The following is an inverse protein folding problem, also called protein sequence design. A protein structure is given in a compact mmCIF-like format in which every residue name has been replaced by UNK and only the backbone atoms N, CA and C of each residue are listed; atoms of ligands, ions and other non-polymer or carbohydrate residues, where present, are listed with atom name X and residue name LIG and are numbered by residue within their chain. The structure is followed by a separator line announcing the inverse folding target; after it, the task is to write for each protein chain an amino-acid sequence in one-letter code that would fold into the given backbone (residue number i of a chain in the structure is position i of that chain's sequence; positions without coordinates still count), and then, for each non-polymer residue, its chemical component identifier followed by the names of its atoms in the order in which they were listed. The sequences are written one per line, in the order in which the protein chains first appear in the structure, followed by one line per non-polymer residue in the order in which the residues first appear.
data_IF_461867156182
#
_entry.id   IF_461867156182
#
_cell.length_a   1.000
_cell.length_b   1.000
_cell.length_c   1.000
_cell.angle_alpha   90.00
_cell.angle_beta   90.00
_cell.angle_gamma   90.00
#
_symmetry.space_group_name_H-M   'P 1'
#
loop_
_entity.id
_entity.type
_entity.pdbx_description
1 polymer ?
#
# COMPACT_ATOMS: atom_id res chain seq x y z
N UNK A 1 -48.28 15.61 -0.08
CA UNK A 1 -47.92 14.18 0.45
C UNK A 1 -47.31 13.39 -0.33
N UNK A 2 -47.58 12.85 -1.50
CA UNK A 2 -47.39 12.56 -2.51
C UNK A 2 -46.11 12.21 -3.30
N UNK A 3 -45.68 14.15 -3.47
CA UNK A 3 -44.86 14.29 -3.75
C UNK A 3 -43.22 14.39 -2.75
N UNK A 4 -43.58 14.66 -1.56
CA UNK A 4 -42.85 14.54 -0.68
C UNK A 4 -42.00 13.11 -0.45
N UNK A 5 -43.13 12.20 -0.93
CA UNK A 5 -42.70 10.87 -0.49
C UNK A 5 -41.95 10.34 -1.82
N UNK A 6 -42.01 11.02 -2.95
CA UNK A 6 -41.14 10.57 -4.45
C UNK A 6 -40.03 11.09 -4.34
N UNK A 7 -39.73 12.26 -3.81
CA UNK A 7 -38.50 12.71 -3.55
C UNK A 7 -37.43 12.09 -2.28
N UNK A 8 -38.32 11.91 -1.54
CA UNK A 8 -37.21 11.14 -0.30
C UNK A 8 -36.76 9.67 -1.18
N UNK A 9 -38.06 8.85 -1.99
CA UNK A 9 -37.82 7.80 -2.44
C UNK A 9 -36.29 8.12 -3.46
N UNK A 10 -36.69 8.59 -4.24
CA UNK A 10 -35.83 9.40 -5.03
C UNK A 10 -34.24 9.39 -4.47
N UNK A 11 -34.23 9.93 -3.02
CA UNK A 11 -32.74 10.49 -2.38
C UNK A 11 -32.18 9.39 -1.81
N UNK A 12 -32.92 8.05 -1.58
CA UNK A 12 -32.80 6.84 -1.39
C UNK A 12 -32.12 5.82 -2.29
N UNK A 13 -32.25 6.18 -3.76
CA UNK A 13 -31.65 5.83 -4.55
C UNK A 13 -30.45 6.05 -4.52
N UNK A 14 -29.39 7.16 -3.66
CA UNK A 14 -28.24 7.86 -3.92
C UNK A 14 -27.31 6.86 -2.42
N UNK A 15 -28.45 5.51 -2.43
CA UNK A 15 -27.26 4.51 -1.46
C UNK A 15 -26.12 4.61 -2.31
N UNK A 16 -25.00 5.35 -1.83
CA UNK A 16 -23.67 5.07 -2.28
C UNK A 16 -23.17 4.38 -3.18
N UNK A 17 -22.79 4.26 -4.39
CA UNK A 17 -22.37 3.03 -5.46
C UNK A 17 -20.88 3.67 -4.93
N UNK A 18 -20.52 3.24 -3.44
CA UNK A 18 -19.14 2.79 -3.15
C UNK A 18 -18.46 1.84 -4.33
N UNK A 19 -18.14 2.43 -5.24
CA UNK A 19 -17.39 1.27 -5.76
C UNK A 19 -15.99 0.24 -5.34
N UNK A 20 -17.10 -1.20 -5.08
CA UNK A 20 -16.35 -2.29 -4.93
C UNK A 20 -15.35 -2.61 -5.70
N UNK A 21 -14.65 -1.79 -5.88
CA UNK A 21 -12.86 -1.97 -6.23
C UNK A 21 -11.73 -1.83 -5.52
N UNK A 22 -11.26 -2.69 -5.44
CA UNK A 22 -9.99 -2.50 -4.71
C UNK A 22 -8.92 -2.76 -5.49
N UNK A 23 -7.78 -2.29 -4.69
CA UNK A 23 -6.30 -1.94 -5.99
C UNK A 23 -5.17 -3.00 -5.04
N UNK A 24 -4.33 -3.43 -5.82
CA UNK A 24 -3.37 -3.72 -5.19
C UNK A 24 -2.09 -2.88 -4.44
N UNK A 25 -1.86 -2.83 -2.96
CA UNK A 25 -1.58 -1.56 -2.22
C UNK A 25 -0.09 -1.55 -2.81
N UNK A 26 0.77 -2.80 -3.75
CA UNK A 26 2.61 -2.61 -3.93
C UNK A 26 1.80 -2.11 -5.43
N UNK A 27 1.31 -2.49 -6.14
CA UNK A 27 1.02 -2.31 -7.45
C UNK A 27 -0.21 -2.25 -7.88
N UNK A 28 -0.81 -0.55 -7.65
CA UNK A 28 -1.85 0.58 -7.78
C UNK A 28 -2.87 -0.03 -9.58
N UNK A 29 -1.62 -0.38 -10.31
CA UNK A 29 -2.30 -1.07 -11.84
C UNK A 29 -3.39 -2.49 -11.59
N UNK A 30 -3.04 -3.24 -10.26
CA UNK A 30 -3.84 -3.87 -10.11
C UNK A 30 -4.97 -3.95 -9.17
N UNK A 31 -5.70 -4.95 -10.34
CA UNK A 31 -7.18 -4.77 -8.91
C UNK A 31 -8.04 -5.65 -9.50
N UNK A 32 -9.41 -5.49 -8.44
CA UNK A 32 -10.49 -6.18 -8.69
C UNK A 32 -11.47 -4.75 -8.80
N UNK A 33 -12.32 -5.56 -9.67
CA UNK A 33 -13.77 -4.73 -9.50
C UNK A 33 -15.08 -5.17 -10.01
N UNK A 34 -15.31 -5.54 -8.70
CA UNK A 34 -17.38 -5.87 -8.52
C UNK A 34 -18.00 -5.53 -9.00
N UNK A 35 -18.01 -4.01 -8.88
CA UNK A 35 -18.49 -2.77 -9.81
C UNK A 35 -19.12 -3.25 -11.23
N UNK A 36 -18.11 -3.43 -11.89
CA UNK A 36 -17.65 -3.31 -13.54
C UNK A 36 -17.44 -5.25 -14.17
N UNK A 37 -17.37 -6.10 -12.71
CA UNK A 37 -17.48 -7.68 -12.83
C UNK A 37 -16.15 -7.70 -13.74
N UNK A 38 -14.78 -6.96 -13.22
CA UNK A 38 -13.62 -7.42 -13.96
C UNK A 38 -12.90 -7.03 -13.17
N UNK A 39 -11.47 -7.72 -13.79
CA UNK A 39 -9.73 -8.01 -12.92
C UNK A 39 -9.43 -7.93 -13.61
N UNK A 40 -7.88 -7.50 -13.23
CA UNK A 40 -6.33 -7.35 -13.48
C UNK A 40 -5.49 -7.24 -12.25
N UNK A 41 -4.70 -8.62 -12.55
CA UNK A 41 -4.25 -9.64 -11.33
C UNK A 41 -3.10 -9.63 -11.81
N UNK A 42 -1.91 -9.77 -10.81
CA UNK A 42 -0.71 -10.28 -11.38
C UNK A 42 -0.90 -11.40 -9.77
N UNK A 43 -0.30 -12.38 -10.07
CA UNK A 43 0.59 -13.31 -8.93
C UNK A 43 1.67 -13.80 -9.33
N UNK A 44 2.85 -13.87 -8.55
CA UNK A 44 4.34 -14.25 -9.44
C UNK A 44 4.20 -13.94 -10.25
N UNK A 45 4.73 -15.18 -11.81
CA UNK A 45 4.86 -14.57 -12.92
C UNK A 45 3.60 -14.84 -13.93
N UNK A 46 2.15 -15.49 -13.15
CA UNK A 46 0.88 -15.20 -13.88
C UNK A 46 0.31 -13.64 -13.85
N UNK A 47 -0.18 -13.23 -14.97
CA UNK A 47 -1.46 -11.83 -15.38
C UNK A 47 -2.18 -12.46 -16.12
N UNK A 48 -3.51 -12.11 -14.95
CA UNK A 48 -5.07 -12.31 -15.90
C UNK A 48 -6.03 -11.43 -15.51
N UNK A 49 -6.27 -11.15 -17.21
CA UNK A 49 -7.40 -9.92 -17.01
C UNK A 49 -8.43 -10.50 -17.62
N UNK A 50 -9.78 -9.78 -17.17
CA UNK A 50 -10.79 -10.17 -17.41
C UNK A 50 -11.65 -10.17 -16.88
N UNK A 51 -13.15 -10.83 -16.95
CA UNK A 51 -14.64 -10.76 -16.17
C UNK A 51 -14.06 -11.75 -14.95
N UNK A 52 -14.95 -11.49 -14.40
CA UNK A 52 -15.61 -11.83 -12.91
C UNK A 52 -16.48 -12.38 -13.03
N UNK A 53 -16.74 -13.63 -12.45
CA UNK A 53 -17.90 -14.21 -11.94
C UNK A 53 -18.20 -14.92 -11.07
N UNK A 54 -19.35 -14.61 -10.31
CA UNK A 54 -19.89 -15.37 -8.86
C UNK A 54 -20.55 -16.85 -8.97
N UNK A 55 -20.32 -17.99 -9.12
CA UNK A 55 -20.58 -19.02 -8.96
C UNK A 55 -20.80 -20.33 -7.63
N UNK A 56 -22.18 -20.04 -7.41
CA UNK A 56 -22.50 -20.99 -6.24
C UNK A 56 -22.96 -22.68 -7.01
N UNK A 57 -21.93 -23.48 -6.05
CA UNK A 57 -21.30 -25.05 -6.55
C UNK A 57 -23.23 -25.66 -5.92
N UNK A 58 -23.40 -26.80 -6.22
CA UNK A 58 -24.60 -27.72 -5.92
C UNK A 58 -24.83 -27.73 -4.11
N UNK A 59 -23.35 -27.49 -3.87
CA UNK A 59 -23.17 -27.77 -2.29
C UNK A 59 -22.91 -26.37 -1.54
N UNK A 60 -23.53 -25.45 -1.84
CA UNK A 60 -23.40 -24.32 -1.74
C UNK A 60 -22.58 -23.38 -1.50
N UNK A 61 -21.28 -24.08 -1.58
CA UNK A 61 -19.87 -23.73 -1.92
C UNK A 61 -20.26 -22.08 -2.61
N UNK A 62 -19.61 -21.14 -2.67
CA UNK A 62 -19.56 -19.97 -3.70
C UNK A 62 -18.03 -19.71 -3.83
N UNK A 63 -17.74 -19.90 -5.19
CA UNK A 63 -16.42 -19.59 -5.96
C UNK A 63 -16.55 -18.29 -6.72
N UNK A 64 -15.87 -17.10 -6.52
CA UNK A 64 -15.65 -16.50 -7.50
C UNK A 64 -14.35 -16.70 -8.61
N UNK A 65 -14.61 -16.62 -9.77
CA UNK A 65 -14.31 -17.34 -11.55
C UNK A 65 -13.46 -16.18 -11.80
N UNK A 66 -12.19 -15.60 -12.41
CA UNK A 66 -11.95 -14.88 -13.38
C UNK A 66 -11.20 -15.35 -14.64
N UNK A 67 -11.97 -15.55 -16.13
CA UNK A 67 -11.56 -15.32 -17.11
C UNK A 67 -10.14 -14.76 -17.49
N UNK A 68 -8.95 -15.46 -17.35
CA UNK A 68 -7.78 -15.29 -18.30
C UNK A 68 -8.41 -15.83 -19.49
N UNK A 69 -6.81 -15.37 -20.80
CA UNK A 69 -6.88 -15.70 -21.75
C UNK A 69 -6.95 -17.65 -22.11
N UNK A 70 -6.10 -18.55 -21.30
CA UNK A 70 -5.48 -19.36 -21.51
C UNK A 70 -5.47 -19.83 -19.85
N UNK A 71 -5.61 -18.69 -19.09
CA UNK A 71 -4.90 -19.16 -17.61
C UNK A 71 -6.15 -18.80 -16.85
N UNK A 72 -6.62 -19.01 -15.73
CA UNK A 72 -8.27 -18.38 -14.97
C UNK A 72 -7.49 -18.56 -13.59
N UNK A 73 -8.64 -17.92 -13.20
CA UNK A 73 -8.35 -18.22 -11.38
C UNK A 73 -9.89 -18.42 -10.91
N UNK A 74 -9.60 -19.22 -9.73
CA UNK A 74 -10.39 -19.76 -9.21
C UNK A 74 -10.23 -19.46 -7.84
N UNK A 75 -11.26 -18.53 -7.00
CA UNK A 75 -11.57 -19.17 -5.77
C UNK A 75 -12.43 -19.36 -5.35
N UNK A 76 -12.53 -20.41 -3.75
CA UNK A 76 -12.93 -20.73 -3.29
C UNK A 76 -13.52 -20.02 -1.97
N UNK A 77 -14.84 -19.16 -1.62
CA UNK A 77 -15.28 -18.94 -0.39
C UNK A 77 -16.18 -19.77 0.64
N UNK A 78 -14.94 -20.58 1.42
CA UNK A 78 -15.55 -21.06 2.82
C UNK A 78 -15.93 -20.63 3.82
N UNK A 79 -17.04 -21.13 4.15
CA UNK A 79 -17.72 -20.47 5.67
C UNK A 79 -16.85 -21.30 6.47
N UNK A 80 -16.53 -22.44 6.32
CA UNK A 80 -16.27 -23.15 7.34
C UNK A 80 -14.77 -23.67 7.91
N UNK A 81 -14.40 -23.64 9.01
CA UNK A 81 -12.78 -22.86 9.35
C UNK A 81 -12.29 -24.92 9.48
N UNK A 82 -13.34 -25.88 9.19
CA UNK A 82 -12.54 -26.66 8.91
C UNK A 82 -12.42 -27.41 7.46
N UNK A 83 -12.43 -26.76 6.69
CA UNK A 83 -12.58 -26.98 4.80
C UNK A 83 -10.84 -26.86 4.36
N UNK A 84 -10.78 -28.28 4.32
CA UNK A 84 -8.75 -28.41 4.31
C UNK A 84 -8.78 -28.03 2.96
N UNK A 85 -9.29 -27.64 1.95
CA UNK A 85 -9.37 -27.63 0.35
C UNK A 85 -8.75 -26.50 -0.13
N UNK A 86 -8.07 -26.09 -1.33
CA UNK A 86 -7.13 -24.98 -1.77
C UNK A 86 -8.56 -24.82 -1.78
N UNK A 87 -8.25 -22.47 -1.21
CA UNK A 87 -9.01 -21.79 -1.06
C UNK A 87 -8.32 -20.60 -2.59
N UNK A 88 -7.62 -21.38 -3.38
CA UNK A 88 -7.13 -20.40 -4.52
C UNK A 88 -6.38 -21.33 -5.64
N UNK A 89 -6.84 -21.42 -6.67
CA UNK A 89 -6.45 -21.82 -8.28
C UNK A 89 -5.93 -21.18 -8.78
N UNK A 90 -4.71 -21.39 -9.85
CA UNK A 90 -4.76 -21.16 -11.48
C UNK A 90 -4.03 -22.17 -12.01
N UNK A 91 -5.68 -22.33 -13.14
CA UNK A 91 -5.75 -23.38 -13.46
C UNK A 91 -5.75 -22.66 -15.53
N UNK A 92 -4.80 -23.73 -16.24
CA UNK A 92 -5.16 -23.65 -17.55
C UNK A 92 -5.74 -24.51 -18.30
N UNK A 93 -6.77 -24.23 -19.18
CA UNK A 93 -8.03 -25.27 -19.65
C UNK A 93 -8.97 -24.06 -20.33
N UNK A 94 -9.83 -24.69 -20.71
CA UNK A 94 -10.95 -24.04 -20.94
C UNK A 94 -11.80 -23.46 -19.98
N UNK A 95 -12.13 -22.33 -19.94
CA UNK A 95 -13.20 -21.65 -19.25
C UNK A 95 -14.21 -22.00 -18.73
N UNK A 96 -15.02 -22.98 -19.76
CA UNK A 96 -16.00 -24.22 -19.79
C UNK A 96 -15.76 -24.92 -18.67
N UNK A 97 -14.69 -25.96 -18.86
CA UNK A 97 -14.68 -26.78 -17.68
C UNK A 97 -14.09 -25.82 -16.56
N UNK A 98 -13.70 -25.28 -16.54
CA UNK A 98 -13.46 -24.50 -15.26
C UNK A 98 -14.60 -24.38 -14.52
N UNK A 99 -15.69 -23.66 -14.74
CA UNK A 99 -16.88 -23.65 -14.13
C UNK A 99 -17.56 -24.72 -14.00
N UNK A 100 -17.75 -26.04 -14.57
CA UNK A 100 -18.14 -27.58 -14.73
C UNK A 100 -17.65 -27.45 -12.69
N UNK A 101 -16.12 -27.21 -12.87
CA UNK A 101 -14.92 -28.00 -12.17
C UNK A 101 -15.30 -27.11 -10.47
N UNK A 102 -16.05 -25.47 -10.46
CA UNK A 102 -16.38 -25.20 -9.56
C UNK A 102 -18.03 -25.58 -8.84
N UNK A 103 -18.85 -26.24 -10.51
CA UNK A 103 -20.39 -26.36 -9.64
C UNK A 103 -19.80 -27.76 -9.45
N UNK A 104 -18.85 -28.52 -9.11
CA UNK A 104 -18.72 -29.87 -9.14
C UNK A 104 -19.52 -30.84 -10.23
N UNK A 105 -19.48 -30.01 -11.34
CA UNK A 105 -20.45 -31.04 -12.77
C UNK A 105 -19.37 -32.02 -13.08
N UNK A 106 -19.65 -33.26 -13.38
CA UNK A 106 -18.76 -33.95 -14.41
C UNK A 106 -18.00 -33.32 -15.58
N UNK A 107 -16.79 -32.94 -15.83
CA UNK A 107 -15.97 -32.85 -16.86
C UNK A 107 -14.74 -34.44 -17.30
N UNK A 108 -14.99 -34.17 -18.78
CA UNK A 108 -14.09 -35.96 -19.40
C UNK A 108 -12.53 -34.78 -19.85
N UNK A 109 -12.69 -33.50 -19.39
CA UNK A 109 -11.10 -32.48 -19.49
C UNK A 109 -10.30 -32.40 -18.67
N UNK A 110 -9.26 -33.01 -18.70
CA UNK A 110 -8.02 -32.90 -17.42
C UNK A 110 -7.87 -30.99 -17.46
N UNK A 111 -8.21 -30.36 -16.44
CA UNK A 111 -7.68 -29.07 -16.56
C UNK A 111 -6.30 -29.54 -15.63
N UNK A 112 -5.54 -28.30 -15.90
CA UNK A 112 -4.21 -28.05 -15.17
C UNK A 112 -4.10 -27.37 -14.21
N UNK A 113 -3.86 -27.61 -13.26
CA UNK A 113 -3.60 -26.95 -12.13
C UNK A 113 -2.17 -26.15 -12.15
N UNK A 114 -1.74 -25.35 -12.66
CA UNK A 114 -0.42 -24.02 -12.76
C UNK A 114 -0.14 -24.16 -11.01
N UNK A 115 -0.92 -23.75 -10.16
CA UNK A 115 -0.25 -23.24 -8.85
C UNK A 115 -1.57 -23.38 -8.10
N UNK A 116 -1.70 -23.72 -7.08
CA UNK A 116 -2.69 -23.05 -5.45
C UNK A 116 -1.97 -23.22 -4.30
N UNK A 117 -3.12 -22.55 -3.55
CA UNK A 117 -2.63 -22.19 -2.16
C UNK A 117 -4.04 -22.36 -1.12
N UNK A 118 -3.37 -22.76 0.29
CA UNK A 118 -4.25 -22.50 1.06
C UNK A 118 -4.13 -20.73 1.67
N UNK A 119 -5.84 -20.32 1.33
CA UNK A 119 -5.65 -19.30 2.12
C UNK A 119 -6.52 -19.56 3.21
N UNK A 120 -5.80 -19.41 4.42
CA UNK A 120 -6.34 -19.37 6.08
C UNK A 120 -7.82 -18.00 6.77
N UNK A 121 -7.64 -17.33 5.62
CA UNK A 121 -8.35 -15.94 5.44
C UNK A 121 -9.88 -16.38 4.71
N UNK A 122 -10.94 -15.77 5.53
CA UNK A 122 -12.39 -16.49 4.98
C UNK A 122 -12.13 -14.82 3.31
N UNK A 123 -11.62 -14.29 3.54
CA UNK A 123 -11.56 -12.77 2.48
C UNK A 123 -10.49 -13.00 1.12
N UNK A 124 -10.84 -12.68 0.29
CA UNK A 124 -9.65 -12.40 -0.61
C UNK A 124 -8.92 -11.24 -1.11
N UNK A 125 -9.39 -10.39 -0.28
CA UNK A 125 -8.84 -9.19 -0.05
C UNK A 125 -7.44 -9.62 1.06
N UNK A 126 -7.04 -10.65 1.14
CA UNK A 126 -6.04 -10.45 2.36
C UNK A 126 -4.71 -11.37 1.74
N UNK A 127 -5.03 -12.25 0.42
CA UNK A 127 -4.00 -12.70 -0.03
C UNK A 127 -3.12 -11.65 -1.17
N UNK A 128 -3.79 -10.93 -1.86
CA UNK A 128 -3.27 -9.31 -2.33
C UNK A 128 -3.28 -8.25 -0.97
N UNK A 129 -2.26 -7.26 -1.09
CA UNK A 129 -2.73 -6.43 -0.15
C UNK A 129 -3.67 -5.34 -0.54
N UNK A 130 -4.59 -5.76 -0.76
CA UNK A 130 -5.92 -5.15 -1.44
C UNK A 130 -6.52 -3.95 -0.17
N UNK A 131 -6.34 -2.66 -0.86
CA UNK A 131 -7.16 -1.49 -0.28
C UNK A 131 -7.96 -0.95 -1.09
N UNK A 132 -9.33 -0.74 -0.48
CA UNK A 132 -10.31 0.12 -1.40
C UNK A 132 -9.90 1.46 -2.14
N UNK A 133 -10.99 2.23 -2.48
CA UNK A 133 -10.37 3.07 -3.80
C UNK A 133 -10.13 4.16 -2.86
N UNK A 134 -10.72 4.14 -1.49
CA UNK A 134 -10.22 5.86 -1.08
C UNK A 134 -9.28 5.59 -0.40
N UNK A 135 -8.39 4.35 -0.07
CA UNK A 135 -7.23 4.50 0.33
C UNK A 135 -6.07 4.32 -0.92
N UNK A 136 -6.46 3.68 -1.96
CA UNK A 136 -5.91 3.57 -3.55
C UNK A 136 -5.76 5.12 -3.74
N UNK A 137 -6.32 6.19 -3.51
CA UNK A 137 -6.85 7.65 -4.31
C UNK A 137 -5.44 8.41 -2.94
N UNK A 138 -5.36 7.75 -1.57
CA UNK A 138 -4.04 8.33 -0.83
C UNK A 138 -3.18 8.03 -0.90
N UNK A 139 -2.57 6.34 -1.35
CA UNK A 139 -1.23 5.97 -1.37
C UNK A 139 -1.21 6.47 -3.01
N UNK A 140 -1.54 6.22 -3.88
CA UNK A 140 -1.51 7.05 -4.95
C UNK A 140 -1.03 8.43 -5.07
N UNK A 141 -1.80 9.44 -4.38
CA UNK A 141 -0.88 11.04 -4.07
C UNK A 141 0.12 10.91 -3.16
N UNK A 142 0.68 10.10 -2.01
CA UNK A 142 1.57 9.79 -1.43
C UNK A 142 2.71 9.52 -2.43
N UNK A 143 2.57 8.60 -3.57
CA UNK A 143 3.20 7.89 -4.25
C UNK A 143 3.56 9.14 -5.51
N UNK A 144 2.69 9.98 -5.62
CA UNK A 144 3.55 11.43 -6.28
C UNK A 144 4.01 12.40 -5.58
N UNK A 145 4.20 12.16 -4.71
CA UNK A 145 5.66 12.95 -3.72
C UNK A 145 6.66 12.36 -3.87
N UNK A 146 6.68 11.12 -3.83
CA UNK A 146 8.05 10.81 -4.05
C UNK A 146 8.49 10.58 -5.76
N UNK A 147 7.98 10.83 -6.89
CA UNK A 147 8.07 11.37 -8.17
C UNK A 147 8.64 12.46 -8.08
N UNK A 148 7.84 13.72 -7.15
CA UNK A 148 8.55 14.85 -7.72
C UNK A 148 9.82 14.90 -6.43
N UNK A 149 10.02 14.07 -5.55
CA UNK A 149 11.04 14.55 -4.90
C UNK A 149 12.51 13.50 -6.05
N UNK A 150 12.10 12.56 -7.05
CA UNK A 150 12.98 12.23 -7.41
C UNK A 150 13.35 13.36 -8.72
N UNK A 151 12.26 13.70 -9.34
CA UNK A 151 12.31 14.51 -10.27
C UNK A 151 13.46 16.06 -9.50
N UNK A 152 13.09 16.28 -8.72
CA UNK A 152 13.96 17.67 -8.04
C UNK A 152 14.97 16.89 -7.76
N UNK A 153 15.57 15.33 -7.77
CA UNK A 153 17.48 15.10 -7.72
C UNK A 153 17.39 14.64 -6.21
N UNK A 154 16.51 14.75 -5.49
CA UNK A 154 16.87 14.09 -3.90
C UNK A 154 16.92 12.67 -4.14
N UNK A 155 16.44 12.34 -4.69
CA UNK A 155 16.14 10.63 -4.67
C UNK A 155 17.90 9.99 -4.53
N UNK A 156 18.52 9.23 -3.71
CA UNK A 156 19.86 8.48 -3.66
C UNK A 156 19.93 7.87 -1.82
N UNK A 157 21.45 7.38 -1.77
CA UNK A 157 21.90 7.44 -0.32
C UNK A 157 23.13 8.61 -0.25
N UNK A 158 22.63 8.84 0.88
CA UNK A 158 24.10 10.14 1.49
C UNK A 158 23.82 9.69 2.71
N UNK A 159 25.61 9.90 2.64
CA UNK A 159 26.32 9.43 3.47
C UNK A 159 26.44 10.78 4.39
N UNK A 160 26.10 10.14 5.91
CA UNK A 160 26.05 11.70 6.57
C UNK A 160 27.04 11.67 8.12
N UNK A 161 27.75 12.83 8.62
CA UNK A 161 28.35 12.65 9.67
C UNK A 161 27.36 13.45 10.55
N UNK A 162 26.96 13.38 11.36
CA UNK A 162 26.31 14.10 12.73
C UNK A 162 27.19 14.57 13.43
N UNK A 163 26.47 16.25 13.65
CA UNK A 163 27.64 16.81 14.26
C UNK A 163 26.48 17.65 15.68
N UNK A 164 25.37 17.44 15.47
CA UNK A 164 24.26 18.28 16.64
C UNK A 164 23.27 17.23 16.51
N UNK A 165 22.52 17.01 17.91
CA UNK A 165 21.30 16.32 17.70
C UNK A 165 20.86 17.18 19.21
N UNK A 166 19.51 17.50 19.16
CA UNK A 166 19.02 17.81 20.85
C UNK A 166 19.97 18.66 21.00
N UNK A 167 20.34 19.55 20.68
CA UNK A 167 21.57 21.09 21.55
C UNK A 167 22.51 20.31 21.81
N UNK A 168 23.02 19.08 21.84
CA UNK A 168 24.37 17.92 21.86
C UNK A 168 24.94 18.24 20.63
N UNK A 169 26.18 18.55 21.21
CA UNK A 169 27.09 19.11 20.10
C UNK A 169 28.47 17.30 20.14
N UNK A 170 27.98 16.82 18.63
CA UNK A 170 28.62 15.83 18.41
C UNK A 170 29.84 15.72 17.20
N UNK A 171 30.34 17.31 17.06
CA UNK A 171 31.31 17.82 15.68
C UNK A 171 32.54 16.22 16.15
N UNK A 172 33.17 16.36 17.15
CA UNK A 172 34.35 16.14 17.28
C UNK A 172 34.56 14.21 17.24
N UNK A 173 33.32 13.72 17.14
CA UNK A 173 32.68 12.39 17.41
C UNK A 173 32.39 11.64 16.44
N UNK A 174 32.82 10.54 15.94
CA UNK A 174 32.45 9.79 14.76
C UNK A 174 31.46 9.50 14.65
N UNK A 175 30.33 10.37 14.49
CA UNK A 175 29.01 10.13 14.61
C UNK A 175 28.95 9.85 13.46
N UNK A 176 28.43 8.82 12.47
CA UNK A 176 28.01 8.67 10.65
C UNK A 176 26.94 7.81 10.78
N UNK A 177 26.21 7.90 9.33
CA UNK A 177 24.92 7.18 8.92
C UNK A 177 24.43 7.54 7.45
N UNK A 178 23.36 6.92 6.98
CA UNK A 178 23.09 7.07 5.80
C UNK A 178 21.69 7.26 5.59
N UNK A 179 21.35 8.58 4.93
CA UNK A 179 20.01 8.28 4.59
C UNK A 179 19.81 8.28 2.67
N UNK A 180 18.66 7.01 2.81
CA UNK A 180 18.60 6.45 1.37
C UNK A 180 16.64 7.16 1.62
N UNK A 181 17.09 7.70 0.15
CA UNK A 181 15.96 8.86 -0.33
C UNK A 181 15.00 7.72 -1.40
N UNK A 182 13.72 7.46 -1.67
CA UNK A 182 13.26 6.05 -2.96
C UNK A 182 12.03 7.17 -3.29
N UNK A 183 11.36 6.33 -4.15
CA UNK A 183 10.37 7.14 -4.76
C UNK A 183 9.24 6.65 -3.60
N UNK A 184 9.48 5.68 -2.24
CA UNK A 184 8.32 4.92 -1.23
C UNK A 184 8.54 5.69 -0.27
N UNK A 185 9.50 5.48 0.37
CA UNK A 185 10.10 6.38 1.48
C UNK A 185 11.49 6.81 1.42
N UNK A 186 11.63 6.85 3.13
CA UNK A 186 12.96 7.51 3.28
C UNK A 186 13.40 6.92 4.44
N UNK A 187 14.58 6.19 4.66
CA UNK A 187 15.49 5.47 5.77
C UNK A 187 16.93 5.77 5.99
N UNK A 188 16.55 5.85 7.16
CA UNK A 188 17.71 6.52 8.15
C UNK A 188 18.31 5.44 8.84
N UNK A 189 19.68 5.24 8.84
CA UNK A 189 20.18 4.39 10.03
C UNK A 189 21.55 5.00 10.23
N UNK A 190 21.84 5.04 11.73
CA UNK A 190 22.96 6.07 12.13
C UNK A 190 23.81 5.22 13.30
N UNK A 191 25.05 5.58 14.01
CA UNK A 191 25.50 5.29 14.84
C UNK A 191 25.49 6.32 16.12
N UNK A 192 24.30 7.15 16.18
CA UNK A 192 23.89 7.80 16.79
C UNK A 192 23.08 7.08 18.07
N UNK A 193 22.94 7.28 19.48
CA UNK A 193 21.59 6.19 20.40
C UNK A 193 20.10 6.66 19.73
N UNK A 194 19.60 7.95 19.73
CA UNK A 194 18.44 8.39 19.31
C UNK A 194 18.11 8.30 18.34
N UNK A 195 18.65 7.94 17.41
CA UNK A 195 18.24 7.84 16.05
C UNK A 195 19.16 6.76 15.46
N UNK A 196 19.04 5.30 15.87
CA UNK A 196 19.95 4.13 15.59
C UNK A 196 19.16 3.95 14.07
N UNK A 197 17.67 3.59 13.77
CA UNK A 197 17.03 3.64 12.63
C UNK A 197 15.86 4.52 12.77
N UNK A 198 14.85 5.00 11.32
CA UNK A 198 14.03 5.57 11.22
C UNK A 198 13.77 5.51 9.54
N UNK A 199 12.45 5.42 9.74
CA UNK A 199 11.69 5.01 8.31
C UNK A 199 10.49 5.84 7.87
N UNK A 200 10.56 6.65 7.32
CA UNK A 200 9.22 7.39 7.04
C UNK A 200 8.31 7.29 5.58
N UNK A 201 7.20 7.53 5.64
CA UNK A 201 6.47 7.39 4.39
C UNK A 201 6.41 8.78 3.95
N UNK A 202 6.01 9.10 2.62
CA UNK A 202 5.60 10.65 2.74
C UNK A 202 4.09 10.73 2.44
N UNK A 203 3.48 11.56 2.74
CA UNK A 203 2.56 12.56 3.32
C UNK A 203 2.31 13.33 2.62
N UNK A 204 1.09 13.33 1.09
CA UNK A 204 0.37 14.46 0.57
C UNK A 204 -0.11 15.65 0.74
N UNK A 205 -0.45 15.49 2.42
CA UNK A 205 -0.94 16.54 2.85
C UNK A 205 -0.06 17.34 3.61
N UNK A 206 1.43 16.63 3.90
CA UNK A 206 2.40 17.27 4.87
C UNK A 206 2.82 18.02 3.65
N UNK A 207 3.05 17.54 1.85
CA UNK A 207 3.76 18.29 1.09
C UNK A 207 2.76 19.02 0.16
N UNK A 208 1.58 19.64 0.44
CA UNK A 208 0.40 19.92 -0.13
C UNK A 208 1.78 21.63 -1.15
N UNK A 209 2.82 22.08 -0.73
CA UNK A 209 3.36 22.73 -1.62
C UNK A 209 4.46 22.72 -2.01
N UNK A 210 4.19 22.20 -3.19
CA UNK A 210 5.61 21.32 -3.84
C UNK A 210 6.93 22.22 -4.18
N UNK A 211 6.96 23.47 -3.85
CA UNK A 211 7.80 24.37 -3.82
C UNK A 211 8.90 24.03 -2.89
N UNK A 212 8.13 23.39 -1.78
CA UNK A 212 9.18 23.31 -0.74
C UNK A 212 10.22 21.97 -0.75
N UNK A 213 9.87 20.58 -1.47
CA UNK A 213 10.32 20.22 -2.30
C UNK A 213 11.54 20.26 -3.09
N UNK A 214 11.37 21.45 -3.88
CA UNK A 214 12.24 21.88 -4.78
C UNK A 214 13.85 22.32 -4.08
N UNK A 215 13.12 23.08 -2.63
CA UNK A 215 14.23 23.37 -2.09
C UNK A 215 14.46 22.22 -0.62
N UNK A 216 14.37 21.23 -0.76
CA UNK A 216 14.92 20.24 -0.76
C UNK A 216 14.62 19.85 1.08
N UNK A 217 13.22 20.37 0.99
CA UNK A 217 12.18 20.45 2.50
C UNK A 217 11.42 19.18 2.18
N UNK A 218 10.90 17.94 2.69
CA UNK A 218 10.81 16.59 2.40
C UNK A 218 9.80 16.22 3.73
N UNK A 219 8.71 16.46 3.39
CA UNK A 219 7.76 15.61 4.87
C UNK A 219 6.60 14.44 4.87
N UNK A 220 6.77 13.82 5.99
CA UNK A 220 6.05 12.43 6.27
C UNK A 220 5.41 12.17 7.63
N UNK A 221 5.06 11.06 7.31
CA UNK A 221 5.15 9.95 8.93
C UNK A 221 6.16 8.74 8.67
N UNK A 222 6.68 8.60 10.09
CA UNK A 222 6.89 7.54 10.74
C UNK A 222 6.09 5.96 10.42
N UNK A 223 6.37 4.95 10.28
CA UNK A 223 6.24 3.51 9.65
C UNK A 223 5.46 2.81 10.75
N UNK A 224 6.67 2.94 11.91
CA UNK A 224 6.57 2.12 13.12
C UNK A 224 6.19 3.00 14.36
N UNK A 225 6.06 4.40 14.32
CA UNK A 225 5.10 5.06 15.75
C UNK A 225 4.04 5.36 14.91
N UNK A 226 2.91 5.09 14.99
CA UNK A 226 1.85 5.71 14.51
C UNK A 226 1.43 7.41 14.55
N UNK A 227 2.38 7.76 15.11
CA UNK A 227 2.03 9.07 15.24
C UNK A 227 3.30 10.16 15.45
N UNK A 228 4.33 9.56 14.35
CA UNK A 228 5.24 9.96 14.23
C UNK A 228 5.14 11.57 13.02
N UNK A 229 5.81 12.25 13.14
CA UNK A 229 5.57 13.27 11.73
C UNK A 229 7.34 13.90 11.41
N UNK A 230 7.84 13.33 10.29
CA UNK A 230 9.18 13.92 10.25
C UNK A 230 9.10 14.90 8.89
N UNK A 231 10.36 15.62 9.06
CA UNK A 231 10.59 16.85 8.18
C UNK A 231 12.11 17.07 7.97
N UNK A 232 12.30 16.13 6.98
CA UNK A 232 14.04 15.86 6.13
C UNK A 232 14.14 17.49 5.57
N UNK A 233 15.35 18.06 5.60
CA UNK A 233 15.94 19.56 4.65
C UNK A 233 17.56 18.48 4.31
N UNK A 234 17.41 18.86 3.27
CA UNK A 234 18.44 18.85 2.43
C UNK A 234 18.97 20.10 1.63
N UNK A 235 20.35 20.07 1.94
CA UNK A 235 21.14 21.77 0.83
C UNK A 235 22.22 20.90 0.18
N UNK A 236 21.78 20.51 -0.87
CA UNK A 236 22.84 19.58 -1.49
C UNK A 236 24.05 20.55 -2.02
N UNK A 237 23.74 21.71 -2.07
CA UNK A 237 24.76 22.81 -2.87
C UNK A 237 26.06 23.05 -1.34
N UNK A 238 25.71 23.08 0.23
CA UNK A 238 26.29 23.70 1.65
C UNK A 238 26.82 21.73 2.03
N UNK A 239 26.10 21.01 1.40
CA UNK A 239 26.40 19.32 2.01
C UNK A 239 26.30 19.21 3.29
N UNK A 240 24.77 19.46 3.22
CA UNK A 240 24.37 19.51 4.79
C UNK A 240 22.62 19.63 5.17
N UNK A 241 22.42 18.84 5.63
CA UNK A 241 20.86 19.03 6.12
C UNK A 241 20.26 18.79 7.52
N UNK A 242 18.99 18.57 7.81
CA UNK A 242 18.69 18.46 9.23
C UNK A 242 17.82 17.24 8.98
N UNK A 243 17.49 16.37 9.88
CA UNK A 243 16.33 15.58 9.97
C UNK A 243 15.45 16.26 11.45
N UNK A 244 13.80 16.43 11.51
CA UNK A 244 13.13 16.54 12.61
C UNK A 244 12.22 15.54 12.67
N UNK A 245 12.29 14.79 13.66
CA UNK A 245 11.29 14.27 14.16
C UNK A 245 10.34 14.18 15.63
N UNK A 246 8.93 14.41 15.17
CA UNK A 246 7.91 14.87 16.04
C UNK A 246 7.34 13.37 16.62
N UNK A 247 7.23 13.10 17.86
CA UNK A 247 6.51 11.95 18.18
C UNK A 247 5.17 12.90 19.39
N UNK A 248 4.61 11.99 18.70
CA UNK A 248 2.86 12.67 19.44
C UNK A 248 2.45 11.10 20.45
N UNK A 249 1.75 11.52 21.85
CA UNK A 249 1.11 10.90 22.26
C UNK A 249 -0.36 11.10 22.64
N UNK A 250 -1.47 10.18 22.59
CA UNK A 250 -2.58 10.21 22.78
C UNK A 250 -2.83 10.28 24.12
N UNK A 251 -3.13 11.24 25.24
CA UNK A 251 -3.74 11.14 26.25
C UNK A 251 -4.95 11.23 26.57
N UNK A 252 -6.14 10.88 26.74
CA UNK A 252 -7.21 11.36 27.76
C UNK A 252 -7.91 11.82 26.15
N UNK A 253 -7.77 11.41 24.84
CA UNK A 253 -8.64 11.67 24.02
C UNK A 253 -7.64 13.05 23.30
N UNK A 254 -6.66 13.63 23.83
CA UNK A 254 -5.89 14.87 23.44
C UNK A 254 -4.58 14.35 22.51
N UNK A 255 -4.00 15.11 21.50
CA UNK A 255 -3.19 14.51 21.14
C UNK A 255 -1.97 15.55 21.87
N UNK A 256 -1.36 15.03 22.80
CA UNK A 256 -0.02 15.79 23.26
C UNK A 256 1.10 15.40 22.68
N UNK A 257 2.29 16.66 22.18
CA UNK A 257 3.58 16.59 22.30
C UNK A 257 4.07 15.65 22.99
N UNK A 258 4.93 14.43 23.03
CA UNK A 258 5.85 13.76 23.81
C UNK A 258 6.98 14.13 23.32
N UNK A 259 7.76 14.15 22.18
CA UNK A 259 9.19 14.40 22.16
C UNK A 259 8.95 14.60 20.68
N UNK A 260 10.28 16.03 20.69
CA UNK A 260 10.63 16.54 19.19
C UNK A 260 12.44 16.63 19.22
N UNK A 261 12.88 15.71 18.02
CA UNK A 261 14.03 15.29 18.14
C UNK A 261 14.59 16.05 17.01
N UNK A 262 15.93 16.99 16.78
CA UNK A 262 16.59 17.12 15.74
C UNK A 262 17.86 17.07 15.62
N UNK A 263 18.29 16.87 14.23
CA UNK A 263 19.15 16.12 14.24
C UNK A 263 19.84 16.65 13.13
N UNK A 264 21.40 17.36 12.71
CA UNK A 264 22.20 18.01 12.21
C UNK A 264 23.01 17.53 11.41
N UNK A 265 23.72 17.59 10.39
CA UNK A 265 24.49 16.34 9.49
C UNK A 265 25.14 16.93 8.17
N UNK A 266 26.23 16.95 8.00
CA UNK A 266 27.23 17.05 6.56
C UNK A 266 26.75 16.15 5.69
N UNK A 267 26.77 15.67 4.89
CA UNK A 267 26.58 15.09 3.63
C UNK A 267 28.46 14.74 2.92
N UNK A 268 28.87 13.62 3.03
CA UNK A 268 30.04 13.28 3.18
C UNK A 268 30.45 13.17 1.53
N UNK A 269 28.98 12.25 1.03
CA UNK A 269 28.69 11.40 -0.13
C UNK A 269 27.35 11.22 -0.58
N UNK A 270 28.00 11.64 -1.82
CA UNK A 270 26.69 10.93 -2.87
C UNK A 270 26.24 9.96 -3.75
N UNK A 271 26.01 9.09 -3.38
CA UNK A 271 25.77 7.40 -4.27
C UNK A 271 24.41 6.76 -4.79
#
# INVERSE_FOLDING_TARGET
MKNIILVILLSLNFSSLVSQRYYDSNDLKYYLDFTNNSANLRFEDYKISGPIEEIESFYRNKFTLIKGDSIHWMLGQSDDNNNRHLSYLIIKGEYKDLRKLARREASSKKLKILKSDKINSGYFRDYFNFVSENEYEKINKDRQIGLYINDAGFTGKYNIKIYRSDNINYKDLDIKGVIEITKKDINVKTNLPTLTSFTGEYDSELNSDLSFINRGIISGRGKNNDLSIFTLYLNLNELSGSISIISVQISDNELKLNKRETTTFAINEIN
#
